data_IF_802377814346
#
_entry.id   IF_802377814346
#
_cell.length_a   1.000
_cell.length_b   1.000
_cell.length_c   1.000
_cell.angle_alpha   90.00
_cell.angle_beta   90.00
_cell.angle_gamma   90.00
#
_symmetry.space_group_name_H-M   'P 1'
#
loop_
_entity.id
_entity.type
_entity.pdbx_description
1 polymer ?
#
# COMPACT_ATOMS: atom_id res chain seq x y z
N UNK A 1 -7.39 -2.03 12.94
CA UNK A 1 -6.49 -1.74 14.39
C UNK A 1 -7.19 -1.69 15.23
N UNK A 2 -8.66 -1.16 15.29
CA UNK A 2 -9.45 -0.68 16.59
C UNK A 2 -9.74 -3.00 17.33
N UNK A 3 -10.28 -3.45 15.98
CA UNK A 3 -11.17 -4.63 16.26
C UNK A 3 -9.95 -5.63 16.58
N UNK A 4 -8.77 -5.47 16.11
CA UNK A 4 -7.83 -6.31 15.99
C UNK A 4 -6.87 -6.36 17.92
N UNK A 5 -6.89 -5.36 18.67
CA UNK A 5 -6.82 -4.98 19.58
C UNK A 5 -7.78 -5.84 20.94
N UNK A 6 -8.77 -6.65 20.71
CA UNK A 6 -9.88 -6.92 21.54
C UNK A 6 -9.51 -9.02 22.03
N UNK A 7 -8.63 -9.05 20.98
CA UNK A 7 -8.51 -10.68 21.43
C UNK A 7 -6.98 -10.53 22.70
N UNK A 8 -7.22 -10.49 23.63
CA UNK A 8 -6.46 -10.65 25.01
C UNK A 8 -5.58 -11.87 24.80
N UNK A 9 -4.59 -10.87 24.66
CA UNK A 9 -2.99 -11.86 24.96
C UNK A 9 -2.14 -12.11 23.96
N UNK A 10 -2.57 -11.51 22.97
CA UNK A 10 -0.76 -11.68 21.47
C UNK A 10 -0.49 -10.21 21.56
N UNK A 11 0.71 -9.88 21.29
CA UNK A 11 0.85 -8.71 21.10
C UNK A 11 0.94 -8.18 20.22
N UNK A 12 -0.26 -7.83 19.54
CA UNK A 12 -0.90 -6.92 17.59
C UNK A 12 0.14 -6.46 17.15
N UNK A 13 0.51 -6.98 16.26
CA UNK A 13 1.30 -6.25 15.10
C UNK A 13 0.89 -4.81 15.14
N UNK A 14 1.85 -3.87 15.10
CA UNK A 14 1.34 -2.60 14.36
C UNK A 14 0.94 -2.39 13.04
N UNK A 15 0.15 -1.41 12.93
CA UNK A 15 -0.44 -1.08 11.31
C UNK A 15 0.96 -0.34 10.88
N UNK A 16 1.39 -0.46 10.06
CA UNK A 16 1.76 0.26 8.70
C UNK A 16 1.34 1.51 7.59
N UNK A 17 1.46 2.96 8.02
CA UNK A 17 1.37 3.82 6.81
C UNK A 17 2.26 4.14 6.31
N UNK A 18 2.32 4.63 4.95
CA UNK A 18 3.43 4.88 4.61
C UNK A 18 3.13 5.58 3.20
N UNK A 19 2.96 6.82 3.19
CA UNK A 19 2.85 7.88 2.76
C UNK A 19 3.64 8.49 1.92
N UNK A 20 3.56 9.99 1.13
CA UNK A 20 4.01 11.52 0.87
C UNK A 20 4.54 12.33 2.04
N UNK A 21 5.91 12.19 2.06
CA UNK A 21 6.86 13.11 3.07
C UNK A 21 5.98 14.57 3.72
N UNK A 22 5.17 14.75 2.82
CA UNK A 22 4.55 15.67 3.09
C UNK A 22 3.17 15.92 3.98
N UNK A 23 2.62 14.54 3.60
CA UNK A 23 1.44 13.86 4.51
C UNK A 23 1.60 13.14 5.86
N UNK A 24 2.93 12.91 5.91
CA UNK A 24 3.26 12.25 7.32
C UNK A 24 2.85 13.13 8.88
N UNK A 25 2.57 14.32 8.76
CA UNK A 25 1.90 14.83 9.60
C UNK A 25 0.54 15.34 9.98
N UNK A 26 0.59 15.23 8.43
CA UNK A 26 -1.33 15.62 8.09
C UNK A 26 -1.89 13.51 9.06
N UNK A 27 -1.44 12.46 8.66
CA UNK A 27 -1.82 11.47 8.60
C UNK A 27 -1.33 11.25 10.55
N UNK A 28 -0.34 11.86 11.30
CA UNK A 28 -0.26 11.62 12.59
C UNK A 28 -1.57 12.49 13.22
N UNK A 29 -2.00 13.45 12.90
CA UNK A 29 -3.00 14.74 13.13
C UNK A 29 -4.04 14.23 13.26
N UNK A 30 -4.67 13.17 11.74
CA UNK A 30 -5.83 12.45 11.97
C UNK A 30 -5.63 11.63 12.49
N UNK A 31 -4.79 10.93 12.91
CA UNK A 31 -4.86 9.29 14.02
C UNK A 31 -5.23 10.00 15.38
N UNK A 32 -4.33 11.27 15.73
CA UNK A 32 -4.75 11.53 17.24
C UNK A 32 -5.90 12.05 17.64
N UNK A 33 -6.78 12.86 16.55
CA UNK A 33 -7.87 13.01 16.36
C UNK A 33 -9.13 11.88 16.38
N UNK A 34 -8.89 11.32 15.87
CA UNK A 34 -10.01 10.18 15.66
C UNK A 34 -9.58 8.85 16.18
N UNK A 35 -8.52 8.59 16.00
CA UNK A 35 -8.00 7.47 17.51
C UNK A 35 -7.73 7.41 18.31
N UNK A 36 -7.90 8.44 19.38
CA UNK A 36 -6.58 9.20 20.37
C UNK A 36 -6.24 7.92 21.30
N UNK A 37 -6.53 6.91 21.31
CA UNK A 37 -5.79 5.52 22.03
C UNK A 37 -5.09 4.91 21.59
N UNK A 38 -4.64 5.14 20.18
CA UNK A 38 -3.45 4.32 19.36
C UNK A 38 -2.16 5.25 20.10
N UNK A 39 -1.43 4.73 20.22
CA UNK A 39 0.22 4.56 20.23
C UNK A 39 0.65 5.21 18.80
N UNK A 40 0.73 6.15 18.46
CA UNK A 40 1.60 6.65 17.10
C UNK A 40 3.09 6.20 17.31
N UNK A 41 3.78 5.97 16.13
CA UNK A 41 5.08 6.26 16.26
C UNK A 41 5.55 6.57 14.67
N UNK A 42 5.59 7.94 14.79
CA UNK A 42 6.24 8.23 13.57
C UNK A 42 7.59 8.23 13.45
N UNK A 43 8.11 7.34 12.18
CA UNK A 43 9.37 6.97 11.99
C UNK A 43 9.90 8.14 10.46
N UNK A 44 10.59 9.37 11.54
CA UNK A 44 10.67 10.62 10.34
C UNK A 44 11.91 11.54 11.18
N UNK A 45 12.28 11.93 10.06
CA UNK A 45 13.63 12.88 10.82
C UNK A 45 14.86 12.14 11.05
N UNK A 46 16.10 12.61 11.45
CA UNK A 46 16.85 12.45 11.58
C UNK A 46 17.54 11.31 12.96
N UNK A 47 16.83 11.52 13.77
CA UNK A 47 16.80 10.89 15.12
C UNK A 47 15.65 9.66 15.09
N UNK A 48 14.75 9.09 13.70
CA UNK A 48 14.27 7.98 13.98
C UNK A 48 14.89 6.63 13.73
N UNK A 49 16.19 6.35 13.80
CA UNK A 49 17.06 5.06 13.85
C UNK A 49 16.74 4.83 16.03
N UNK A 50 16.78 6.02 16.68
CA UNK A 50 16.50 5.53 18.41
C UNK A 50 15.15 5.44 18.45
N UNK A 51 14.34 5.85 17.34
CA UNK A 51 12.88 5.42 17.52
C UNK A 51 12.08 3.89 17.32
N UNK A 52 12.87 3.43 16.60
CA UNK A 52 12.85 1.88 16.15
C UNK A 52 12.78 0.99 17.57
N UNK A 53 13.58 1.46 18.80
CA UNK A 53 13.16 0.27 19.74
C UNK A 53 11.83 0.99 20.51
N UNK A 54 10.88 1.52 20.07
CA UNK A 54 9.97 1.84 20.95
C UNK A 54 8.63 0.68 19.51
N UNK A 55 8.83 0.38 18.71
CA UNK A 55 8.26 -0.25 17.64
C UNK A 55 7.52 -1.17 18.28
N UNK A 56 7.81 -2.24 19.49
CA UNK A 56 7.05 -2.97 20.06
C UNK A 56 5.67 -2.63 20.84
N UNK A 57 6.39 -1.65 20.99
CA UNK A 57 4.99 -0.52 21.95
C UNK A 57 3.71 0.12 21.12
N UNK A 58 4.14 0.33 19.81
CA UNK A 58 3.79 1.23 18.80
C UNK A 58 1.86 0.51 18.19
N UNK A 59 1.40 1.06 18.06
CA UNK A 59 -0.07 0.37 17.34
C UNK A 59 -0.16 0.78 15.85
N UNK A 60 0.34 2.00 15.52
CA UNK A 60 0.34 2.48 14.55
C UNK A 60 1.81 2.73 13.80
N UNK A 61 2.18 2.70 13.22
CA UNK A 61 3.57 3.27 12.57
C UNK A 61 3.51 3.99 11.56
N UNK A 62 3.64 5.38 11.05
CA UNK A 62 4.13 6.44 10.39
C UNK A 62 5.25 6.50 9.35
N UNK A 63 5.04 6.24 8.48
CA UNK A 63 7.03 6.51 7.65
C UNK A 63 6.53 7.17 6.50
N UNK A 64 7.64 7.94 5.34
CA UNK A 64 7.03 8.07 4.35
C UNK A 64 7.83 7.17 3.31
N UNK A 65 7.51 7.13 1.97
CA UNK A 65 8.23 6.19 0.92
C UNK A 65 9.44 6.38 0.73
N UNK A 66 10.08 7.38 0.89
CA UNK A 66 11.64 7.62 0.81
C UNK A 66 12.11 6.86 2.02
N UNK A 67 12.09 7.00 3.28
CA UNK A 67 12.46 6.16 4.28
C UNK A 67 12.08 4.98 4.29
N UNK A 68 10.49 4.44 4.00
CA UNK A 68 10.37 2.98 4.13
C UNK A 68 11.35 2.57 3.10
N UNK A 69 12.16 3.05 1.92
CA UNK A 69 12.99 2.26 1.19
C UNK A 69 14.38 2.51 1.79
N UNK A 70 14.62 3.49 2.53
CA UNK A 70 16.35 3.71 3.27
C UNK A 70 16.23 2.94 4.41
N UNK A 71 15.01 2.64 5.22
CA UNK A 71 15.29 1.60 6.32
C UNK A 71 14.79 0.15 6.20
N UNK A 72 14.70 -0.55 5.01
CA UNK A 72 14.16 -1.38 4.44
C UNK A 72 14.72 -2.61 5.10
N UNK A 73 15.54 -2.65 5.52
CA UNK A 73 16.53 -3.57 6.39
C UNK A 73 16.01 -3.99 7.58
N UNK A 74 15.90 -2.34 8.35
CA UNK A 74 14.79 -2.41 9.79
C UNK A 74 13.57 -3.22 9.46
N UNK A 75 13.00 -2.83 8.50
CA UNK A 75 11.32 -3.30 7.98
C UNK A 75 11.08 -4.22 8.44
N UNK A 76 12.13 -5.12 8.05
CA UNK A 76 12.17 -6.48 7.22
C UNK A 76 12.08 -7.44 9.02
N UNK A 77 13.26 -6.87 9.56
CA UNK A 77 13.12 -7.66 10.80
C UNK A 77 11.97 -7.46 11.41
N UNK A 78 10.75 -6.93 10.95
CA UNK A 78 9.51 -6.75 11.54
C UNK A 78 8.07 -7.16 11.04
N UNK A 79 7.22 -7.87 11.77
CA UNK A 79 6.07 -8.01 10.90
C UNK A 79 4.54 -6.77 11.33
N UNK A 80 3.77 -6.51 10.67
CA UNK A 80 2.59 -5.78 10.77
C UNK A 80 1.67 -6.13 10.29
N UNK A 81 0.37 -5.84 11.28
CA UNK A 81 -0.91 -6.17 10.89
C UNK A 81 -1.55 -5.53 9.63
N UNK A 82 -0.95 -4.67 9.03
CA UNK A 82 -1.78 -4.45 8.15
C UNK A 82 -0.61 -3.18 7.61
N UNK A 83 -0.34 -3.17 6.23
CA UNK A 83 0.74 -2.27 5.29
C UNK A 83 -0.24 -1.36 4.35
N UNK A 84 -0.31 -0.09 4.40
CA UNK A 84 -1.50 0.81 3.91
C UNK A 84 -0.55 1.73 3.20
N UNK A 85 -0.84 1.83 1.61
CA UNK A 85 -0.12 2.75 1.41
C UNK A 85 -0.41 3.55 0.51
N UNK A 86 -0.59 4.89 0.98
CA UNK A 86 -1.38 6.25 0.45
C UNK A 86 -0.80 7.01 -1.13
N UNK A 87 -1.75 7.50 -1.34
CA UNK A 87 -1.00 8.02 -2.82
C UNK A 87 -0.22 6.97 -3.20
N UNK A 88 -0.85 5.82 -3.63
CA UNK A 88 0.20 4.60 -4.42
C UNK A 88 0.44 4.64 -5.83
N UNK A 89 0.09 5.55 -6.16
CA UNK A 89 1.37 6.14 -7.59
C UNK A 89 2.47 6.10 -7.29
N UNK A 90 3.16 6.09 -6.26
CA UNK A 90 4.30 6.05 -6.22
C UNK A 90 5.17 4.56 -6.21
N UNK A 91 4.03 3.67 -6.27
CA UNK A 91 4.56 2.40 -6.78
C UNK A 91 4.03 1.62 -7.98
N UNK A 92 3.22 2.75 -8.75
CA UNK A 92 3.06 2.39 -9.94
C UNK A 92 3.97 1.79 -10.82
N UNK A 93 5.08 1.94 -11.03
CA UNK A 93 5.84 1.39 -11.77
C UNK A 93 7.06 0.74 -10.94
N UNK A 94 6.84 -0.63 -11.34
CA UNK A 94 7.10 -2.09 -10.63
C UNK A 94 8.69 -1.74 -10.56
N UNK A 95 9.40 -1.13 -11.67
CA UNK A 95 11.11 -1.31 -11.40
C UNK A 95 11.42 -0.22 -10.24
N UNK A 96 10.77 0.83 -9.87
CA UNK A 96 11.36 1.70 -8.81
C UNK A 96 11.45 0.83 -7.94
N UNK A 97 12.36 1.55 -6.80
CA UNK A 97 12.58 1.23 -5.48
C UNK A 97 11.89 1.26 -4.58
N UNK A 98 11.19 2.24 -5.06
CA UNK A 98 9.64 2.32 -3.54
C UNK A 98 8.63 1.36 -3.74
N UNK A 99 8.39 0.97 -5.43
CA UNK A 99 7.77 -0.61 -5.41
C UNK A 99 8.37 -1.90 -5.07
N UNK A 100 9.95 -1.76 -5.31
CA UNK A 100 9.93 -3.11 -5.02
C UNK A 100 10.63 -3.25 -3.24
N UNK A 101 10.95 -1.81 -2.53
CA UNK A 101 10.45 -1.76 -0.95
C UNK A 101 9.32 -1.85 -0.59
N UNK A 102 8.21 -1.46 -1.01
CA UNK A 102 6.84 -2.03 -0.93
C UNK A 102 6.39 -3.25 -0.87
N UNK A 103 7.23 -3.76 -1.90
CA UNK A 103 6.59 -5.16 -1.70
C UNK A 103 7.21 -6.80 -1.34
N UNK A 104 8.24 -5.71 -0.17
CA UNK A 104 9.19 -6.81 0.54
C UNK A 104 8.59 -6.75 1.81
N UNK A 105 7.77 -5.55 2.20
CA UNK A 105 7.11 -5.63 3.80
C UNK A 105 6.32 -6.77 4.29
N UNK A 106 6.47 -7.07 5.53
CA UNK A 106 5.81 -7.97 5.76
C UNK A 106 4.50 -7.88 6.23
N UNK A 107 3.28 -8.47 6.22
CA UNK A 107 1.89 -7.50 6.39
C UNK A 107 0.81 -8.59 6.13
N UNK A 108 0.01 -8.68 7.29
CA UNK A 108 -1.08 -9.23 6.94
C UNK A 108 -1.72 -9.57 6.25
N UNK A 109 -2.37 -8.07 5.87
CA UNK A 109 -3.34 -7.57 5.10
C UNK A 109 -2.45 -5.99 4.77
N UNK A 110 -3.28 -5.59 3.49
CA UNK A 110 -2.36 -4.89 2.61
C UNK A 110 -3.78 -3.93 2.03
N UNK A 111 -3.16 -2.92 2.02
CA UNK A 111 -4.81 -1.61 1.73
C UNK A 111 -3.81 -0.55 0.83
N UNK A 112 -4.32 -0.17 -0.03
CA UNK A 112 -3.64 1.50 -1.03
C UNK A 112 -4.74 2.02 -1.15
N UNK A 113 -4.64 3.50 -1.05
CA UNK A 113 -5.20 4.20 -1.13
C UNK A 113 -4.70 5.70 -2.31
N UNK A 114 -5.47 6.02 -3.05
CA UNK A 114 -5.00 6.63 -4.20
C UNK A 114 -6.31 7.74 -4.73
N UNK A 115 -6.25 8.78 -4.65
CA UNK A 115 -6.74 9.79 -5.11
C UNK A 115 -6.67 9.82 -7.00
N UNK A 116 -5.64 8.94 -7.43
CA UNK A 116 -5.51 9.22 -8.81
C UNK A 116 -6.38 7.92 -9.26
N UNK A 117 -7.39 7.85 -9.91
CA UNK A 117 -7.73 6.65 -11.13
C UNK A 117 -6.49 6.55 -11.71
N UNK A 118 -6.81 4.99 -12.16
CA UNK A 118 -5.31 4.36 -13.00
C UNK A 118 -5.68 5.13 -14.15
N UNK A 119 -5.02 6.23 -14.23
CA UNK A 119 -4.92 7.04 -15.24
C UNK A 119 -4.09 7.22 -16.59
N UNK A 120 -2.88 6.17 -16.15
CA UNK A 120 -1.91 5.88 -17.27
C UNK A 120 -1.58 4.84 -17.60
N UNK A 121 -2.50 3.30 -17.35
CA UNK A 121 -2.77 2.27 -18.36
C UNK A 121 -2.84 1.24 -17.41
N UNK A 122 -3.12 0.21 -18.18
CA UNK A 122 -3.12 -1.35 -17.48
C UNK A 122 -1.95 -1.76 -16.63
N UNK A 123 -1.00 -1.70 -16.98
CA UNK A 123 0.18 -1.65 -16.37
C UNK A 123 0.54 -1.22 -14.87
N UNK A 124 0.70 -0.12 -14.79
CA UNK A 124 0.20 0.81 -13.45
C UNK A 124 -0.28 0.21 -12.02
N UNK A 125 -1.15 -0.74 -12.73
CA UNK A 125 -2.26 -1.50 -11.99
C UNK A 125 -2.23 -3.10 -11.38
N UNK A 126 -1.29 -3.21 -12.39
CA UNK A 126 -0.83 -4.85 -12.30
C UNK A 126 0.42 -4.04 -11.18
N UNK A 127 1.25 -3.19 -11.27
CA UNK A 127 2.05 -3.08 -9.87
C UNK A 127 1.59 -2.87 -8.34
N UNK A 128 0.59 -2.23 -8.49
CA UNK A 128 -0.45 -1.73 -7.47
C UNK A 128 -1.08 -2.97 -7.06
N UNK A 129 -1.89 -3.98 -7.42
CA UNK A 129 -1.97 -5.16 -7.46
C UNK A 129 -1.39 -6.33 -7.25
N UNK A 130 0.12 -6.33 -7.58
CA UNK A 130 0.95 -7.34 -6.99
C UNK A 130 1.59 -7.14 -5.41
N UNK A 131 1.34 -5.76 -5.26
CA UNK A 131 1.48 -5.29 -3.78
C UNK A 131 0.04 -6.02 -2.75
N UNK A 132 -0.66 -5.59 -3.24
CA UNK A 132 -2.07 -5.69 -2.28
C UNK A 132 -2.26 -7.42 -2.38
N UNK A 133 -2.24 -8.09 -3.34
CA UNK A 133 -2.81 -9.80 -3.43
C UNK A 133 -0.95 -10.48 -4.72
N UNK A 134 0.06 -10.23 -3.61
CA UNK A 134 1.35 -11.40 -5.19
C UNK A 134 0.39 -11.84 -5.52
N UNK A 135 1.26 -12.15 -6.43
CA UNK A 135 0.93 -13.00 -8.01
C UNK A 135 -0.93 -13.35 -8.45
N UNK A 136 -1.89 -12.46 -7.64
CA UNK A 136 -2.97 -12.46 -8.20
C UNK A 136 -3.41 -12.52 -9.48
N UNK A 137 -2.43 -11.50 -10.57
CA UNK A 137 -3.15 -10.75 -11.92
C UNK A 137 -1.54 -11.99 -12.17
N UNK A 138 -0.88 -12.80 -11.89
CA UNK A 138 0.12 -13.40 -12.63
C UNK A 138 1.19 -13.05 -13.00
N UNK A 139 2.11 -13.72 -13.82
CA UNK A 139 3.41 -13.11 -14.28
C UNK A 139 3.03 -11.73 -14.93
N UNK A 140 4.14 -10.69 -14.99
CA UNK A 140 4.03 -9.45 -15.50
C UNK A 140 4.16 -9.27 -17.00
N UNK A 141 5.02 -10.71 -17.77
CA UNK A 141 5.20 -10.65 -18.85
C UNK A 141 3.65 -11.29 -19.59
N UNK A 142 3.38 -12.18 -18.79
CA UNK A 142 1.87 -12.61 -19.55
C UNK A 142 0.18 -12.12 -18.75
N UNK A 143 0.27 -11.01 -17.54
CA UNK A 143 -0.32 -10.08 -17.86
C UNK A 143 -0.37 -8.90 -19.11
N UNK A 144 1.08 -8.79 -19.34
CA UNK A 144 1.03 -8.20 -20.26
C UNK A 144 0.33 -8.33 -21.96
N UNK A 145 0.78 -9.70 -22.09
CA UNK A 145 0.26 -10.56 -23.10
C UNK A 145 -1.24 -10.54 -22.97
N UNK A 146 -1.48 -10.86 -22.41
CA UNK A 146 -3.45 -11.10 -21.79
C UNK A 146 -4.43 -9.75 -21.87
N UNK A 147 -3.91 -8.98 -21.41
CA UNK A 147 -4.55 -7.58 -20.83
C UNK A 147 -3.67 -6.90 -21.61
N UNK A 148 -2.59 -6.11 -21.05
CA UNK A 148 -2.05 -4.38 -21.77
C UNK A 148 -1.81 -4.85 -23.10
N UNK A 149 -1.53 -5.39 -23.86
CA UNK A 149 -1.47 -5.38 -24.81
C UNK A 149 -2.38 -5.36 -26.10
N UNK A 150 -3.51 -6.35 -25.47
CA UNK A 150 -5.23 -6.37 -26.23
C UNK A 150 -5.69 -4.62 -26.10
N UNK A 151 -5.72 -4.15 -24.93
CA UNK A 151 -6.35 -2.98 -24.21
C UNK A 151 -5.48 -2.05 -24.95
N UNK A 152 -4.44 -2.16 -25.58
CA UNK A 152 -3.54 -0.66 -26.28
C UNK A 152 -3.92 -0.99 -27.42
N UNK A 153 -4.19 -2.15 -28.16
CA UNK A 153 -4.52 -2.25 -29.80
C UNK A 153 -5.81 -1.89 -29.71
N UNK A 154 -7.06 -2.39 -29.01
CA UNK A 154 -8.24 -1.89 -29.15
C UNK A 154 -9.18 -3.34 -29.92
N UNK A 155 -9.95 -2.24 -30.54
CA UNK A 155 -11.29 -3.44 -31.48
C UNK A 155 -11.57 -4.74 -30.11
N UNK A 156 -12.23 -6.00 -30.76
CA UNK A 156 -13.08 -6.53 -29.60
C UNK A 156 -12.17 -7.69 -28.80
N UNK A 157 -11.06 -7.54 -29.05
CA UNK A 157 -9.90 -8.17 -28.33
C UNK A 157 -9.75 -7.58 -27.25
N UNK A 158 -9.83 -5.92 -27.30
CA UNK A 158 -9.57 -5.55 -26.37
C UNK A 158 -10.15 -4.72 -25.43
N UNK A 159 -11.91 -5.03 -25.30
CA UNK A 159 -12.67 -4.88 -24.99
C UNK A 159 -12.86 -6.10 -24.31
N UNK A 160 -12.71 -7.46 -25.00
CA UNK A 160 -13.22 -8.59 -23.71
C UNK A 160 -11.52 -8.62 -23.25
N UNK A 161 -10.40 -8.05 -23.00
CA UNK A 161 -9.81 -7.92 -22.65
C UNK A 161 -9.95 -6.96 -21.08
N UNK A 162 -10.45 -6.16 -21.29
CA UNK A 162 -10.75 -4.98 -20.10
C UNK A 162 -12.17 -5.60 -19.63
N UNK A 163 -12.46 -5.69 -20.14
CA UNK A 163 -14.00 -6.64 -19.46
C UNK A 163 -14.22 -7.37 -18.50
N UNK A 164 -12.60 -8.70 -18.44
CA UNK A 164 -11.86 -9.72 -18.06
C UNK A 164 -11.75 -9.25 -16.64
N UNK A 165 -10.87 -8.06 -17.30
CA UNK A 165 -9.63 -7.40 -16.08
C UNK A 165 -10.93 -6.66 -15.37
N UNK A 166 -11.38 -6.07 -15.29
CA UNK A 166 -12.62 -5.22 -14.84
C UNK A 166 -13.23 -6.27 -13.63
N UNK A 167 -13.82 -7.17 -14.85
CA UNK A 167 -14.18 -8.77 -13.37
C UNK A 167 -13.56 -8.88 -12.75
N UNK A 168 -11.94 -9.24 -12.65
CA UNK A 168 -11.40 -9.44 -12.09
C UNK A 168 -11.25 -8.64 -10.31
N UNK A 169 -11.19 -7.32 -10.71
CA UNK A 169 -11.07 -6.36 -10.18
C UNK A 169 -11.71 -6.00 -9.24
N UNK A 170 -13.45 -6.18 -9.92
CA UNK A 170 -14.05 -5.60 -8.90
C UNK A 170 -14.82 -5.51 -7.49
N UNK A 171 -14.45 -6.74 -7.00
CA UNK A 171 -13.96 -7.23 -5.44
C UNK A 171 -13.21 -6.46 -5.05
N UNK A 172 -12.03 -6.03 -5.33
CA UNK A 172 -11.02 -5.56 -4.49
C UNK A 172 -11.10 -3.95 -4.73
N UNK A 173 -12.04 -3.19 -5.30
CA UNK A 173 -11.96 -1.69 -5.86
C UNK A 173 -13.13 -0.79 -5.39
N UNK A 174 -12.56 -0.21 -4.44
CA UNK A 174 -13.70 0.70 -4.26
C UNK A 174 -13.62 2.24 -4.24
N UNK A 175 -14.17 2.93 -5.04
CA UNK A 175 -14.18 4.08 -5.99
C UNK A 175 -15.52 4.84 -4.97
N UNK A 176 -15.04 6.02 -4.51
CA UNK A 176 -16.45 6.60 -4.03
C UNK A 176 -16.07 8.35 -4.84
N UNK A 177 -16.85 8.79 -5.87
CA UNK A 177 -16.63 10.40 -6.14
C UNK A 177 -17.06 11.33 -5.00
N UNK A 178 -16.43 12.16 -4.97
CA UNK A 178 -17.04 13.53 -4.12
C UNK A 178 -18.23 13.78 -5.16
N UNK A 179 -19.38 13.99 -4.05
CA UNK A 179 -20.41 14.61 -4.72
C UNK A 179 -20.19 15.79 -4.78
N UNK A 180 -20.35 16.86 -5.83
CA UNK A 180 -20.77 17.84 -6.42
C UNK A 180 -21.86 18.43 -5.71
#
# INVERSE_FOLDING_TARGET
IQLERTHEGARSKPALIVCPTSLVENWNEESTKFTPNLKVLILHGTDRHRKWKKLAGADLVITSYALMRRDIETHLEHDYSIAILDEAQHIKNRSTQNAVSAKKIKADHRLVLTGTPIENGVADLWSIMDFLMPGYLGHHKTFRESYELPILNGGPDGEHAQSKLRRKLHPFLLRRLKKQ
#
